data_IF_160718857268
#
_entry.id   IF_160718857268
#
_cell.length_a   1.000
_cell.length_b   1.000
_cell.length_c   1.000
_cell.angle_alpha   90.00
_cell.angle_beta   90.00
_cell.angle_gamma   90.00
#
_symmetry.space_group_name_H-M   'P 1'
#
loop_
_entity.id
_entity.type
_entity.pdbx_description
1 polymer ?
#
# COMPACT_ATOMS: atom_id res chain seq x y z
N UNK A 1 -14.84 -24.70 13.17
CA UNK A 1 -14.83 -22.89 12.85
C UNK A 1 -13.84 -22.44 13.30
N UNK A 2 -13.37 -23.18 14.72
CA UNK A 2 -12.16 -22.02 15.43
C UNK A 2 -10.86 -22.82 14.83
N UNK A 3 -10.86 -24.10 14.32
CA UNK A 3 -9.76 -24.57 13.98
C UNK A 3 -9.06 -23.69 11.88
N UNK A 4 -10.32 -23.10 11.49
CA UNK A 4 -10.49 -22.41 10.46
C UNK A 4 -9.52 -20.60 10.69
N UNK A 5 -10.45 -20.16 11.95
CA UNK A 5 -9.72 -18.93 12.55
C UNK A 5 -8.47 -18.98 12.85
N UNK A 6 -7.82 -20.14 13.70
CA UNK A 6 -6.68 -20.77 14.25
C UNK A 6 -5.55 -20.56 13.14
N UNK A 7 -5.60 -21.34 12.11
CA UNK A 7 -4.61 -21.06 10.86
C UNK A 7 -4.87 -19.87 10.16
N UNK A 8 -5.99 -19.08 10.20
CA UNK A 8 -5.94 -18.16 9.71
C UNK A 8 -4.55 -16.80 10.39
N UNK A 9 -5.18 -16.93 11.52
CA UNK A 9 -4.18 -16.41 12.57
C UNK A 9 -2.87 -16.61 12.35
N UNK A 10 -2.37 -17.85 12.26
CA UNK A 10 -1.51 -18.44 12.49
C UNK A 10 -0.50 -17.97 10.94
N UNK A 11 -0.82 -18.44 10.02
CA UNK A 11 -0.68 -17.19 8.74
C UNK A 11 -0.19 -16.10 8.59
N UNK A 12 -1.41 -15.12 9.78
CA UNK A 12 -1.50 -14.27 9.21
C UNK A 12 0.30 -13.23 10.06
N UNK A 13 0.40 -14.29 11.24
CA UNK A 13 1.22 -14.11 12.46
C UNK A 13 3.13 -15.01 11.46
N UNK A 14 2.59 -15.92 10.91
CA UNK A 14 3.64 -16.19 10.48
C UNK A 14 4.24 -15.06 9.00
N UNK A 15 3.38 -14.83 8.31
CA UNK A 15 3.58 -13.62 7.48
C UNK A 15 4.30 -12.37 8.11
N UNK A 16 3.79 -11.74 9.15
CA UNK A 16 4.06 -10.91 9.55
C UNK A 16 5.80 -11.29 10.33
N UNK A 17 6.17 -12.24 10.80
CA UNK A 17 7.59 -13.08 10.97
C UNK A 17 8.17 -13.35 10.16
N UNK A 18 8.10 -12.83 8.82
CA UNK A 18 9.10 -13.51 7.55
C UNK A 18 10.17 -12.85 7.17
N UNK A 19 10.42 -11.52 7.90
CA UNK A 19 11.78 -10.86 7.88
C UNK A 19 12.71 -10.94 9.10
N UNK A 20 13.23 -12.04 8.91
CA UNK A 20 14.04 -12.23 10.30
C UNK A 20 15.82 -11.23 10.09
N UNK A 21 15.56 -10.15 9.80
CA UNK A 21 17.18 -9.06 9.68
C UNK A 21 17.30 -9.37 11.10
N UNK A 22 18.99 -9.82 11.18
CA UNK A 22 19.33 -9.29 12.39
C UNK A 22 20.40 -8.21 12.54
N UNK A 23 20.00 -7.46 11.53
CA UNK A 23 20.58 -6.31 11.22
C UNK A 23 19.88 -5.06 11.56
N UNK A 24 20.13 -4.18 12.53
CA UNK A 24 19.34 -3.17 13.13
C UNK A 24 19.32 -2.06 12.09
N UNK A 25 18.71 -1.00 11.34
CA UNK A 25 17.90 0.16 10.81
C UNK A 25 18.92 1.22 11.80
N UNK A 26 19.76 1.85 11.05
CA UNK A 26 20.73 2.60 11.44
C UNK A 26 20.16 4.19 11.24
N UNK A 27 19.41 4.07 9.54
CA UNK A 27 18.74 5.75 9.46
C UNK A 27 17.76 6.08 10.01
N UNK A 28 17.20 7.05 10.12
CA UNK A 28 15.90 8.05 10.61
C UNK A 28 14.70 7.20 9.65
N UNK A 29 13.83 6.56 10.26
CA UNK A 29 13.08 5.64 9.56
C UNK A 29 11.93 6.75 9.36
N UNK A 30 11.58 7.61 9.67
CA UNK A 30 10.37 8.24 9.68
C UNK A 30 11.17 9.62 7.98
N UNK A 31 12.32 9.93 8.37
CA UNK A 31 12.49 10.36 7.14
C UNK A 31 12.90 9.45 6.05
N UNK A 32 13.09 8.53 5.78
CA UNK A 32 13.09 7.47 4.97
C UNK A 32 12.00 6.68 4.21
N UNK A 33 10.54 7.10 5.18
CA UNK A 33 9.43 6.48 4.74
C UNK A 33 8.84 7.63 4.08
N UNK A 34 9.55 9.22 4.41
CA UNK A 34 8.59 10.43 4.10
C UNK A 34 9.14 10.49 2.14
N UNK A 35 9.82 9.71 2.62
CA UNK A 35 10.80 9.91 0.93
C UNK A 35 10.69 8.73 -0.27
N UNK A 36 10.27 7.74 0.83
CA UNK A 36 9.63 6.63 -0.27
C UNK A 36 8.16 6.99 -0.24
N UNK A 37 7.58 8.00 0.23
CA UNK A 37 6.19 7.88 -0.03
C UNK A 37 6.00 9.03 -0.87
N UNK A 38 7.00 9.68 -0.96
CA UNK A 38 7.41 11.12 -1.81
C UNK A 38 7.56 10.48 -3.54
N UNK A 39 8.43 9.63 -3.48
CA UNK A 39 8.84 8.48 -4.77
C UNK A 39 7.56 7.72 -5.61
N UNK A 40 6.65 7.22 -4.54
CA UNK A 40 5.65 7.01 -4.81
C UNK A 40 4.42 7.68 -5.43
N UNK A 41 4.29 8.89 -4.92
CA UNK A 41 3.48 9.99 -4.96
C UNK A 41 3.78 10.57 -6.78
N UNK A 42 5.06 11.04 -6.58
CA UNK A 42 5.72 11.51 -8.09
C UNK A 42 5.01 10.41 -9.18
N UNK A 43 5.54 8.81 -8.72
CA UNK A 43 5.44 7.92 -10.03
C UNK A 43 3.59 7.56 -10.24
N UNK A 44 2.95 8.12 -9.12
CA UNK A 44 1.56 8.10 -9.50
C UNK A 44 1.04 9.03 -10.27
N UNK A 45 1.66 10.22 -9.63
CA UNK A 45 1.52 11.38 -10.49
C UNK A 45 1.35 11.19 -12.13
N UNK A 46 2.99 10.62 -12.52
CA UNK A 46 3.29 10.83 -14.26
C UNK A 46 2.60 9.40 -14.71
N UNK A 47 2.20 8.21 -14.05
CA UNK A 47 2.32 6.51 -14.83
C UNK A 47 0.29 6.18 -14.80
N UNK A 48 -0.55 6.82 -13.50
CA UNK A 48 -1.27 6.60 -12.99
C UNK A 48 -2.45 7.01 -14.26
N UNK A 49 -2.36 8.59 -14.11
CA UNK A 49 -3.01 9.27 -15.04
C UNK A 49 -3.15 9.55 -16.73
N UNK A 50 -2.00 7.95 -17.39
CA UNK A 50 -2.24 7.67 -18.23
C UNK A 50 -3.08 6.23 -18.53
N UNK A 51 -3.76 6.07 -17.56
CA UNK A 51 -4.50 4.78 -17.98
C UNK A 51 -5.66 5.13 -16.87
N UNK A 52 -6.00 5.66 -16.07
CA UNK A 52 -7.47 6.89 -15.41
C UNK A 52 -7.83 8.16 -15.36
N UNK A 53 -8.23 8.62 -15.14
CA UNK A 53 -8.95 10.35 -14.48
C UNK A 53 -8.40 10.30 -12.91
N UNK A 54 -7.70 11.04 -12.83
CA UNK A 54 -7.14 11.05 -11.47
C UNK A 54 -7.52 12.40 -10.95
N UNK A 55 -8.64 12.40 -9.92
CA UNK A 55 -8.87 13.61 -9.45
C UNK A 55 -7.88 14.35 -8.53
N UNK A 56 -7.32 13.59 -7.92
CA UNK A 56 -6.64 14.45 -7.03
C UNK A 56 -5.79 13.03 -6.14
N UNK A 57 -3.88 13.19 -5.72
CA UNK A 57 -3.27 12.19 -5.23
C UNK A 57 -3.07 12.64 -3.34
N UNK A 58 -3.46 12.50 -2.55
CA UNK A 58 -3.22 13.54 -1.06
C UNK A 58 -2.36 12.22 -0.46
N UNK A 59 -1.09 13.65 0.32
CA UNK A 59 -0.14 12.83 1.26
C UNK A 59 -0.72 12.73 2.59
N UNK A 60 -1.25 11.96 3.32
CA UNK A 60 -1.51 11.86 4.91
C UNK A 60 -0.22 11.23 5.70
N UNK A 61 -0.52 10.99 7.32
CA UNK A 61 0.88 11.45 7.64
C UNK A 61 1.61 9.73 7.40
N UNK A 62 0.98 8.91 6.60
CA UNK A 62 1.77 7.56 6.51
C UNK A 62 1.27 6.36 5.36
N UNK A 63 0.63 7.69 4.58
CA UNK A 63 -0.80 6.87 3.42
C UNK A 63 -0.67 8.13 2.34
N UNK A 64 -0.76 7.67 0.82
CA UNK A 64 -1.47 8.50 0.00
C UNK A 64 -2.59 7.79 -0.38
N UNK A 65 -3.39 8.80 -0.33
CA UNK A 65 -5.25 8.56 -1.01
C UNK A 65 -5.42 9.26 -2.60
N UNK A 66 -5.24 8.28 -3.18
CA UNK A 66 -6.09 8.40 -5.13
C UNK A 66 -7.32 8.64 -4.54
N UNK A 67 -7.77 9.61 -5.58
CA UNK A 67 -9.08 9.59 -6.02
C UNK A 67 -9.14 9.60 -6.77
N UNK A 68 -10.09 9.35 -8.20
CA UNK A 68 -10.39 8.84 -9.03
C UNK A 68 -12.00 8.91 -9.53
N UNK A 69 -12.13 9.55 -10.35
CA UNK A 69 -13.66 9.33 -11.24
C UNK A 69 -13.86 8.53 -12.97
N UNK A 70 -14.67 7.76 -12.58
CA UNK A 70 -15.03 7.24 -13.91
C UNK A 70 -15.90 7.52 -14.66
N UNK A 71 -15.69 8.77 -15.36
CA UNK A 71 -17.25 9.25 -16.41
C UNK A 71 -17.84 8.27 -17.03
N UNK A 72 -17.36 6.84 -17.26
CA UNK A 72 -18.27 6.14 -18.00
C UNK A 72 -19.68 5.59 -16.99
N UNK A 73 -19.02 5.03 -16.33
CA UNK A 73 -19.98 4.38 -14.97
C UNK A 73 -20.36 5.58 -13.68
N UNK A 74 -20.08 6.21 -13.72
CA UNK A 74 -19.83 7.88 -12.84
C UNK A 74 -19.57 7.09 -11.49
N UNK A 75 -18.67 6.13 -11.61
CA UNK A 75 -18.22 5.66 -10.27
C UNK A 75 -17.47 6.08 -9.43
N UNK A 76 -17.40 7.19 -8.38
CA UNK A 76 -15.89 7.47 -7.54
C UNK A 76 -15.60 6.35 -7.27
N UNK A 77 -14.05 6.28 -6.96
CA UNK A 77 -13.08 5.27 -6.28
C UNK A 77 -11.76 6.06 -5.43
N UNK A 78 -11.87 5.95 -4.40
CA UNK A 78 -11.15 6.30 -3.52
C UNK A 78 -10.44 4.68 -3.38
N UNK A 79 -8.73 5.05 -3.42
CA UNK A 79 -7.66 3.83 -2.79
C UNK A 79 -7.05 4.42 -1.69
N UNK A 80 -6.55 3.82 -0.81
CA UNK A 80 -5.72 4.34 -0.02
C UNK A 80 -4.50 3.51 -0.30
N UNK A 81 -3.23 3.59 -0.21
CA UNK A 81 -2.02 3.25 -0.32
C UNK A 81 -1.38 3.62 0.88
N UNK A 82 -1.47 2.63 1.70
CA UNK A 82 -1.08 2.84 3.73
C UNK A 82 0.05 2.26 3.89
N UNK A 83 0.83 3.01 4.61
CA UNK A 83 2.10 2.33 4.82
C UNK A 83 2.56 2.16 6.38
N UNK A 84 1.89 0.72 6.63
CA UNK A 84 2.00 0.14 8.23
C UNK A 84 3.69 -0.04 8.08
N UNK A 85 4.06 0.13 9.85
CA UNK A 85 4.98 -0.12 10.64
C UNK A 85 4.83 -0.37 11.84
N UNK A 86 5.16 -1.34 12.36
CA UNK A 86 5.49 -1.41 13.84
C UNK A 86 7.05 -1.25 14.78
N UNK A 87 7.01 -0.83 15.66
CA UNK A 87 8.32 -0.66 16.52
C UNK A 87 9.20 -2.26 16.23
N UNK A 88 8.96 -3.02 15.44
CA UNK A 88 9.85 -4.10 14.86
C UNK A 88 10.21 -3.57 13.99
N UNK A 89 9.26 -3.55 12.82
CA UNK A 89 9.34 -2.39 11.44
C UNK A 89 10.49 -1.30 11.75
N UNK A 90 10.01 -0.59 12.55
CA UNK A 90 11.16 0.68 12.29
C UNK A 90 12.61 0.25 12.87
N UNK A 91 12.68 -0.52 14.28
CA UNK A 91 14.19 -1.68 14.59
C UNK A 91 14.51 -2.15 13.68
N UNK A 92 14.07 -2.41 12.43
CA UNK A 92 14.64 -3.64 10.87
C UNK A 92 14.22 -2.72 10.14
N UNK A 93 14.07 -1.74 9.73
CA UNK A 93 13.70 -0.69 8.55
C UNK A 93 12.70 -1.17 7.46
N UNK A 94 11.99 -1.78 7.91
CA UNK A 94 10.53 -2.39 6.92
C UNK A 94 9.62 -1.39 7.02
N UNK A 95 8.70 -1.60 5.86
CA UNK A 95 7.24 -1.12 6.06
C UNK A 95 6.20 -2.52 5.39
N UNK A 96 5.06 -2.36 5.81
CA UNK A 96 3.53 -3.27 5.09
C UNK A 96 2.96 -2.64 4.55
N UNK A 97 3.27 -2.61 3.04
CA UNK A 97 1.85 -1.56 2.02
C UNK A 97 0.74 -2.17 1.99
N UNK A 98 -0.52 -1.49 2.36
CA UNK A 98 -1.44 -2.47 2.48
C UNK A 98 -2.24 -1.11 0.96
N UNK A 99 -3.18 -1.70 -0.08
CA UNK A 99 -4.23 -0.82 -0.83
C UNK A 99 -5.89 -1.11 -0.44
N UNK A 100 -6.22 0.09 0.45
CA UNK A 100 -7.73 -0.09 0.66
C UNK A 100 -8.52 0.72 -0.55
N UNK A 101 -9.10 0.27 -1.27
CA UNK A 101 -10.24 0.65 -2.43
C UNK A 101 -11.54 0.77 -1.47
N UNK A 102 -12.06 1.51 -1.92
CA UNK A 102 -13.66 2.08 -1.58
C UNK A 102 -14.42 2.92 -2.71
N UNK A 103 -15.64 2.27 -3.15
CA UNK A 103 -16.75 3.06 -3.62
C UNK A 103 -17.60 3.29 -3.43
N UNK A 104 -18.65 4.16 -3.94
CA UNK A 104 -19.55 4.73 -3.14
C UNK A 104 -20.53 3.11 -3.99
N UNK A 105 -21.64 2.85 -2.37
CA UNK A 105 -22.68 1.75 -2.33
C UNK A 105 -21.59 0.51 -2.18
N UNK A 106 -20.46 0.51 -2.35
CA UNK A 106 -19.69 -0.88 -2.49
C UNK A 106 -19.13 -1.16 -1.08
N UNK A 107 -18.71 -2.56 -0.64
CA UNK A 107 -18.25 -2.62 0.99
C UNK A 107 -16.30 -2.18 0.65
N UNK A 108 -15.61 -1.61 1.82
CA UNK A 108 -14.32 -1.53 1.26
C UNK A 108 -13.47 -3.07 0.95
N UNK A 109 -12.55 -2.77 -0.51
CA UNK A 109 -11.73 -4.36 -0.58
C UNK A 109 -10.27 -3.68 0.20
N UNK A 110 -9.83 -4.67 1.00
CA UNK A 110 -8.28 -5.02 1.37
C UNK A 110 -7.70 -5.67 0.38
N UNK A 111 -6.86 -5.02 -0.41
CA UNK A 111 -5.30 -5.59 -0.91
C UNK A 111 -4.11 -5.28 0.16
N UNK A 112 -3.34 -6.62 0.46
CA UNK A 112 -2.10 -6.78 0.68
C UNK A 112 -1.11 -6.43 -0.26
N UNK A 113 -0.44 -5.36 -0.35
CA UNK A 113 0.86 -5.49 -1.74
C UNK A 113 2.09 -6.53 -1.18
N UNK A 114 2.83 -6.35 0.01
CA UNK A 114 3.78 -6.82 0.46
C UNK A 114 4.20 -6.17 1.04
N UNK A 115 5.52 -6.69 2.00
CA UNK A 115 6.31 -6.27 3.20
C UNK A 115 7.53 -5.51 2.74
N UNK A 116 8.68 -4.66 2.86
CA UNK A 116 9.35 -4.58 1.89
C UNK A 116 10.48 -4.02 2.98
N UNK A 117 11.50 -3.69 2.77
CA UNK A 117 12.79 -3.05 2.84
C UNK A 117 12.60 -1.38 2.47
N UNK A 118 12.34 -0.60 3.54
CA UNK A 118 12.21 0.83 3.63
C UNK A 118 13.13 1.37 2.08
N UNK A 119 14.42 0.46 2.28
CA UNK A 119 15.07 1.00 1.12
C UNK A 119 15.27 0.45 -0.44
N UNK A 120 14.67 -0.48 -0.07
CA UNK A 120 13.86 -0.95 -1.77
C UNK A 120 12.75 0.05 -2.38
N UNK A 121 12.87 1.18 -2.62
CA UNK A 121 12.29 2.39 -3.01
C UNK A 121 11.75 1.87 -4.44
N UNK A 122 12.69 1.28 -5.39
CA UNK A 122 12.33 0.95 -6.66
C UNK A 122 10.79 0.24 -6.92
N UNK A 123 11.56 -1.04 -6.06
CA UNK A 123 10.55 -2.39 -6.21
C UNK A 123 9.00 -2.05 -5.48
N UNK A 124 9.58 -1.07 -4.13
CA UNK A 124 8.45 -0.21 -3.45
C UNK A 124 7.41 0.27 -4.64
N UNK A 125 7.94 1.10 -5.50
CA UNK A 125 7.02 1.74 -6.41
C UNK A 125 6.42 1.17 -7.28
N UNK A 126 7.48 0.25 -8.24
CA UNK A 126 6.72 -0.69 -9.16
C UNK A 126 5.90 -1.94 -8.59
N UNK A 127 5.99 -2.29 -7.31
CA UNK A 127 4.57 -3.26 -7.24
C UNK A 127 3.41 -2.25 -6.59
N UNK A 128 3.75 -1.36 -6.25
CA UNK A 128 2.53 -0.57 -5.65
C UNK A 128 1.71 -0.10 -7.01
N UNK A 129 2.30 0.76 -8.32
CA UNK A 129 1.74 0.65 -8.99
C UNK A 129 0.89 -0.62 -9.66
N UNK A 130 1.06 -1.88 -9.70
CA UNK A 130 1.11 -2.47 -10.34
C UNK A 130 0.23 -3.59 -9.88
N UNK A 131 -0.16 -3.60 -8.78
CA UNK A 131 -1.25 -3.90 -7.68
C UNK A 131 -2.22 -2.91 -7.87
N UNK A 132 -1.83 -1.64 -7.63
CA UNK A 132 -2.99 -0.65 -8.35
C UNK A 132 -3.85 -0.49 -8.95
N UNK A 133 -3.11 -0.53 -10.09
CA UNK A 133 -3.98 -1.55 -11.64
C UNK A 133 -4.55 -2.31 -11.32
N UNK A 134 -4.13 -3.38 -10.62
CA UNK A 134 -5.38 -4.39 -10.41
C UNK A 134 -6.81 -4.19 -9.69
N UNK A 135 -5.97 -3.64 -8.70
CA UNK A 135 -6.99 -2.54 -7.55
C UNK A 135 -8.37 -1.92 -8.45
N UNK A 136 -7.54 -1.55 -9.88
CA UNK A 136 -8.81 -0.46 -10.72
C UNK A 136 -9.22 -1.72 -11.53
N UNK A 137 -8.21 -2.67 -11.91
CA UNK A 137 -9.35 -3.44 -13.47
C UNK A 137 -10.60 -4.76 -12.81
N UNK A 138 -10.42 -4.66 -11.25
CA UNK A 138 -11.20 -5.44 -10.80
C UNK A 138 -12.76 -4.54 -10.74
N UNK A 139 -13.17 -4.72 -12.10
CA UNK A 139 -14.21 -4.07 -13.03
C UNK A 139 -15.25 -5.88 -12.61
N UNK A 140 -16.58 -5.61 -11.92
CA UNK A 140 -17.37 -6.69 -11.22
C UNK A 140 -18.00 -6.39 -12.85
#
# INVERSE_FOLDING_TARGET
MEDIISNALRLRELERNSIKSRVKFIWKFKDEIEKTIDMVEAALEKDLRKYFEVDSIVYGKNNLKIRMHDEEQGIVRIINCVFRYDKTDIRYGNTNIELVSSETSKRPKFHTVWKFSILDREKIVEKVLKDLIVCMREVD
#
